data_IF_535452316824
#
_entry.id   IF_535452316824
#
_cell.length_a   1.000
_cell.length_b   1.000
_cell.length_c   1.000
_cell.angle_alpha   90.00
_cell.angle_beta   90.00
_cell.angle_gamma   90.00
#
_symmetry.space_group_name_H-M   'P 1'
#
loop_
_entity.id
_entity.type
_entity.pdbx_description
1 polymer ?
#
# COMPACT_ATOMS: atom_id res chain seq x y z
N UNK A 1 -45.80 -15.26 41.91
CA UNK A 1 -44.38 -15.16 40.86
C UNK A 1 -43.62 -14.08 41.34
N UNK A 2 -42.95 -14.47 42.01
CA UNK A 2 -41.40 -13.88 42.66
C UNK A 2 -40.38 -14.33 43.03
N UNK A 3 -39.65 -14.75 42.08
CA UNK A 3 -38.47 -15.60 42.43
C UNK A 3 -37.46 -14.62 42.63
N UNK A 4 -36.72 -14.60 43.60
CA UNK A 4 -35.21 -13.39 44.27
C UNK A 4 -34.35 -14.70 43.81
N UNK A 5 -33.46 -14.38 43.18
CA UNK A 5 -31.75 -15.68 43.40
C UNK A 5 -30.68 -14.51 43.57
N UNK A 6 -29.92 -14.30 44.29
CA UNK A 6 -28.46 -14.35 44.78
C UNK A 6 -27.85 -15.28 45.19
N UNK A 7 -27.13 -15.46 44.68
CA UNK A 7 -25.95 -16.45 44.90
C UNK A 7 -24.18 -16.03 44.50
N UNK A 8 -23.43 -15.61 45.63
CA UNK A 8 -22.62 -14.67 46.00
C UNK A 8 -21.30 -15.77 45.90
N UNK A 9 -20.50 -15.11 45.18
CA UNK A 9 -18.97 -15.34 45.35
C UNK A 9 -18.00 -16.26 45.81
N UNK A 10 -17.12 -16.75 45.08
CA UNK A 10 -16.15 -17.11 45.91
C UNK A 10 -14.72 -17.26 44.66
N UNK A 11 -13.80 -16.03 43.86
CA UNK A 11 -12.43 -15.93 44.19
C UNK A 11 -11.25 -16.87 43.91
N UNK A 12 -10.31 -17.17 43.04
CA UNK A 12 -9.07 -17.48 43.02
C UNK A 12 -8.64 -17.91 41.64
N UNK A 13 -7.78 -17.51 40.78
CA UNK A 13 -6.34 -16.95 40.32
C UNK A 13 -6.14 -18.19 40.33
N UNK A 14 -5.62 -17.70 38.32
CA UNK A 14 -3.74 -17.62 37.80
C UNK A 14 -3.89 -17.32 36.28
N UNK A 15 -3.31 -16.24 36.38
CA UNK A 15 -2.20 -16.77 35.26
C UNK A 15 -3.04 -16.52 33.66
N UNK A 16 -2.13 -15.29 32.95
CA UNK A 16 -1.96 -15.06 31.69
C UNK A 16 -2.97 -14.18 30.84
N UNK A 17 -2.79 -12.88 31.34
CA UNK A 17 -2.03 -11.89 30.40
C UNK A 17 -1.98 -12.02 29.08
N UNK A 18 -2.18 -10.48 28.15
CA UNK A 18 -2.87 -9.80 28.04
C UNK A 18 -3.03 -9.06 26.31
N UNK A 19 -4.23 -8.60 26.14
CA UNK A 19 -4.13 -7.56 25.27
C UNK A 19 -5.19 -6.89 25.00
N UNK A 20 -4.96 -5.87 25.98
CA UNK A 20 -5.99 -4.66 25.54
C UNK A 20 -4.78 -3.85 25.41
N UNK A 21 -5.54 -2.65 25.25
CA UNK A 21 -5.25 -1.14 25.06
C UNK A 21 -5.31 -0.38 23.40
N UNK A 22 -6.35 -0.14 22.74
CA UNK A 22 -7.03 1.11 23.33
C UNK A 22 -6.36 2.10 21.99
N UNK A 23 -7.14 2.79 21.04
CA UNK A 23 -7.10 3.89 20.50
C UNK A 23 -6.86 5.18 21.36
N UNK A 24 -5.59 5.96 21.42
CA UNK A 24 -5.35 7.37 21.20
C UNK A 24 -4.03 7.70 21.17
N UNK A 25 -3.44 8.47 20.70
CA UNK A 25 -4.28 9.90 20.60
C UNK A 25 -2.66 10.53 19.41
N UNK A 26 -2.80 11.56 18.50
CA UNK A 26 -2.28 12.23 17.59
C UNK A 26 -1.45 13.35 18.62
N UNK A 27 -0.28 13.28 18.56
CA UNK A 27 0.51 14.79 18.60
C UNK A 27 1.46 14.38 19.76
N UNK A 28 2.87 14.82 19.81
CA UNK A 28 4.18 14.85 20.51
C UNK A 28 4.43 13.40 20.87
N UNK A 29 5.85 13.38 20.17
CA UNK A 29 6.93 14.16 20.32
C UNK A 29 8.18 13.75 19.14
N UNK A 30 8.27 14.59 18.67
CA UNK A 30 9.63 14.82 17.71
C UNK A 30 10.94 14.71 18.81
N UNK A 31 11.41 13.36 19.00
CA UNK A 31 12.82 13.32 19.69
C UNK A 31 13.48 12.20 18.79
N UNK A 32 14.11 12.83 18.36
CA UNK A 32 15.72 12.28 17.34
C UNK A 32 16.47 11.69 18.52
N UNK A 33 16.46 10.63 18.93
CA UNK A 33 17.10 9.83 19.48
C UNK A 33 18.56 9.23 18.87
N UNK A 34 19.76 9.85 18.81
CA UNK A 34 21.14 9.83 18.22
C UNK A 34 21.32 8.41 18.48
N UNK A 35 20.86 7.39 19.20
CA UNK A 35 21.28 6.46 19.41
C UNK A 35 20.84 5.22 18.26
N UNK A 36 19.27 5.63 17.22
CA UNK A 36 19.17 4.75 16.42
C UNK A 36 20.14 4.61 15.14
N UNK A 37 21.06 5.17 15.12
CA UNK A 37 22.04 5.32 13.88
C UNK A 37 22.80 4.08 13.63
N UNK A 38 22.87 3.34 14.70
CA UNK A 38 23.82 1.74 14.48
C UNK A 38 23.22 0.70 14.54
N UNK A 39 21.22 0.98 14.24
CA UNK A 39 20.59 -0.63 13.37
C UNK A 39 20.27 -0.62 11.72
N UNK A 40 21.29 -0.69 11.35
CA UNK A 40 21.45 -0.80 9.83
C UNK A 40 20.68 -2.04 9.48
N UNK A 41 19.51 -2.42 9.63
CA UNK A 41 18.53 -3.61 9.37
C UNK A 41 18.37 -2.77 8.28
N UNK A 42 18.46 -3.18 6.69
CA UNK A 42 18.19 -2.98 5.43
C UNK A 42 16.23 -3.37 5.56
N UNK A 43 15.75 -2.29 5.85
CA UNK A 43 14.21 -2.42 5.87
C UNK A 43 13.47 -3.31 4.51
N UNK A 44 13.24 -4.47 5.20
CA UNK A 44 13.00 -5.54 3.92
C UNK A 44 11.16 -5.68 4.00
N UNK A 45 10.58 -4.95 4.90
CA UNK A 45 8.91 -4.76 4.21
C UNK A 45 8.39 -4.12 3.15
N UNK A 46 7.39 -5.21 2.59
CA UNK A 46 7.03 -4.19 1.69
C UNK A 46 6.46 -3.21 2.10
N UNK A 47 6.47 -1.87 1.13
CA UNK A 47 6.18 -0.14 1.28
C UNK A 47 5.05 -0.06 0.29
N UNK A 48 3.79 0.45 0.65
CA UNK A 48 2.62 0.93 -0.50
C UNK A 48 3.59 2.64 -0.43
N UNK A 49 3.43 3.35 -1.50
CA UNK A 49 4.29 4.61 -2.02
C UNK A 49 2.62 4.87 -2.60
N UNK A 50 2.04 5.62 -2.55
CA UNK A 50 1.27 6.53 -2.70
C UNK A 50 1.90 7.79 -3.99
N UNK A 51 1.66 7.98 -5.49
CA UNK A 51 2.16 8.22 -6.04
C UNK A 51 1.59 10.08 -6.58
N UNK A 52 1.98 11.36 -6.45
CA UNK A 52 1.05 12.49 -6.61
C UNK A 52 1.64 11.97 -8.74
N UNK A 53 0.14 12.11 -8.90
CA UNK A 53 0.06 12.34 -10.72
C UNK A 53 1.04 13.19 -11.17
N UNK A 54 2.12 13.73 -11.13
CA UNK A 54 2.60 13.93 -12.43
C UNK A 54 2.92 13.96 -14.05
N UNK A 55 2.08 12.63 -13.49
CA UNK A 55 2.22 12.21 -15.66
C UNK A 55 0.65 11.69 -16.00
N UNK A 56 0.08 13.45 -15.68
CA UNK A 56 -1.13 13.76 -16.78
C UNK A 56 -1.10 13.71 -17.95
N UNK A 57 0.22 14.23 -18.40
CA UNK A 57 0.40 14.24 -19.99
C UNK A 57 0.48 13.39 -20.77
N UNK A 58 0.65 11.63 -19.80
CA UNK A 58 0.32 10.51 -20.52
C UNK A 58 -0.97 10.08 -20.41
N UNK A 59 -2.10 10.39 -19.99
CA UNK A 59 -3.66 9.76 -19.58
C UNK A 59 -4.55 11.14 -19.93
N UNK A 60 -4.28 12.07 -20.71
CA UNK A 60 -5.46 12.82 -20.97
C UNK A 60 -6.73 12.50 -20.99
N UNK A 61 -7.00 11.39 -21.25
CA UNK A 61 -8.51 11.08 -21.07
C UNK A 61 -8.84 10.55 -19.60
N UNK A 62 -7.94 9.79 -19.13
CA UNK A 62 -8.54 9.72 -18.13
C UNK A 62 -9.18 9.86 -17.25
N UNK A 63 -9.81 9.69 -15.88
CA UNK A 63 -10.34 10.37 -14.93
C UNK A 63 -10.59 10.07 -13.72
N UNK A 64 -10.07 10.63 -12.72
CA UNK A 64 -9.88 10.34 -11.33
C UNK A 64 -8.67 9.08 -11.39
N UNK A 65 -7.66 9.00 -11.88
CA UNK A 65 -6.39 8.34 -12.00
C UNK A 65 -6.09 8.33 -10.21
N UNK A 66 -5.71 7.11 -9.60
CA UNK A 66 -4.84 6.84 -8.95
C UNK A 66 -3.71 5.84 -8.91
N UNK A 67 -2.54 6.16 -8.67
CA UNK A 67 -1.42 5.76 -8.96
C UNK A 67 -0.58 5.31 -7.70
N UNK A 68 -0.50 4.04 -7.50
CA UNK A 68 0.14 3.04 -6.64
C UNK A 68 1.40 2.88 -6.92
N UNK A 69 2.38 2.08 -6.05
CA UNK A 69 3.33 1.55 -5.94
C UNK A 69 3.57 0.79 -4.63
N UNK A 70 3.85 -0.23 -4.59
CA UNK A 70 4.30 -0.62 -3.80
C UNK A 70 5.80 -1.93 -3.96
N UNK A 71 6.44 -1.64 -2.87
CA UNK A 71 7.79 -2.08 -3.44
C UNK A 71 8.29 -3.06 -2.25
N UNK A 72 9.28 -4.22 -2.62
CA UNK A 72 9.63 -4.82 -1.30
C UNK A 72 11.06 -4.99 -1.81
N UNK A 73 11.77 -4.07 -0.68
CA UNK A 73 13.39 -3.60 -0.60
C UNK A 73 14.15 -5.27 -0.91
N UNK A 74 13.51 -6.61 -0.14
CA UNK A 74 14.62 -7.55 -0.30
C UNK A 74 14.61 -8.32 -1.75
N UNK A 75 13.20 -8.33 -2.58
CA UNK A 75 13.46 -8.88 -3.38
C UNK A 75 13.74 -8.10 -5.13
N UNK A 76 13.80 -6.84 -4.57
CA UNK A 76 13.68 -5.68 -5.47
C UNK A 76 11.81 -5.72 -6.34
N UNK A 77 10.86 -6.65 -5.68
CA UNK A 77 9.63 -6.92 -6.36
C UNK A 77 8.88 -5.52 -6.02
N UNK A 78 8.37 -4.99 -7.28
CA UNK A 78 7.72 -3.40 -7.32
C UNK A 78 6.35 -3.49 -8.15
N UNK A 79 5.18 -3.75 -7.36
CA UNK A 79 3.86 -4.06 -8.03
C UNK A 79 3.47 -2.49 -8.53
N UNK A 80 2.81 -2.12 -9.84
CA UNK A 80 2.25 -0.79 -10.16
C UNK A 80 0.87 -1.37 -10.15
N UNK A 81 0.04 -0.22 -9.47
CA UNK A 81 -1.68 -0.13 -9.89
C UNK A 81 -1.50 1.41 -10.35
N UNK A 82 -2.22 1.01 -11.26
CA UNK A 82 -3.34 2.34 -11.92
C UNK A 82 -4.60 2.13 -12.00
N UNK A 83 -5.54 3.27 -11.09
CA UNK A 83 -6.93 2.84 -11.63
C UNK A 83 -7.46 4.21 -11.69
N UNK A 84 -8.48 4.45 -12.84
CA UNK A 84 -9.08 5.27 -13.34
C UNK A 84 -10.62 5.04 -13.32
N UNK A 85 -11.92 5.54 -13.66
CA UNK A 85 -13.32 5.23 -14.29
C UNK A 85 -12.92 4.51 -15.51
N UNK A 86 -13.99 3.70 -15.03
CA UNK A 86 -13.77 2.69 -16.38
C UNK A 86 -14.23 3.45 -17.71
N UNK A 87 -15.42 4.40 -17.94
CA UNK A 87 -15.57 4.58 -19.17
C UNK A 87 -14.55 5.59 -19.93
N UNK A 88 -13.57 6.25 -19.24
CA UNK A 88 -12.06 6.38 -19.76
C UNK A 88 -10.93 6.00 -19.51
N UNK A 89 -10.85 4.52 -19.12
CA UNK A 89 -9.63 3.51 -19.09
C UNK A 89 -9.22 3.49 -20.55
N UNK A 90 -7.80 3.64 -20.67
CA UNK A 90 -7.16 3.30 -21.90
C UNK A 90 -5.88 2.74 -21.59
N UNK A 91 -5.76 1.19 -22.11
CA UNK A 91 -4.57 0.48 -21.68
C UNK A 91 -3.17 1.45 -21.79
N UNK A 92 -3.66 1.91 -23.12
CA UNK A 92 -2.27 2.25 -23.42
C UNK A 92 -1.59 3.20 -22.93
N UNK A 93 -2.34 4.34 -22.82
CA UNK A 93 -2.07 5.74 -21.26
C UNK A 93 -1.96 5.03 -20.04
N UNK A 94 -2.57 4.20 -19.56
CA UNK A 94 -1.87 3.12 -18.39
C UNK A 94 -0.21 2.28 -18.30
N UNK A 95 0.03 2.20 -19.65
CA UNK A 95 1.37 1.28 -20.00
C UNK A 95 2.37 2.44 -19.59
N UNK A 96 2.00 3.62 -20.48
CA UNK A 96 2.78 4.35 -20.61
C UNK A 96 3.07 5.09 -19.21
N UNK A 97 1.88 5.28 -18.06
CA UNK A 97 2.22 5.74 -17.22
C UNK A 97 3.34 5.02 -16.35
N UNK A 98 2.96 3.62 -16.50
CA UNK A 98 3.81 2.89 -15.49
C UNK A 98 5.52 2.80 -16.29
N UNK A 99 5.67 2.59 -17.19
CA UNK A 99 6.98 2.94 -17.72
C UNK A 99 7.80 4.36 -17.48
N UNK A 100 7.00 5.22 -17.27
CA UNK A 100 7.63 6.40 -16.62
C UNK A 100 7.62 6.29 -15.37
N UNK A 101 6.79 5.88 -14.38
CA UNK A 101 6.95 5.91 -12.67
C UNK A 101 8.05 4.81 -12.92
N UNK A 102 8.16 3.45 -13.44
CA UNK A 102 9.39 2.46 -13.46
C UNK A 102 10.54 3.47 -13.94
N UNK A 103 10.95 4.49 -14.73
CA UNK A 103 12.16 5.04 -14.98
C UNK A 103 12.54 6.28 -13.81
N UNK A 104 11.33 6.85 -13.24
CA UNK A 104 11.51 7.45 -12.09
C UNK A 104 12.44 6.88 -11.08
N UNK A 105 11.09 6.05 -10.77
CA UNK A 105 11.43 4.86 -9.79
C UNK A 105 13.21 4.16 -9.11
N UNK A 106 13.59 4.17 -10.71
CA UNK A 106 14.74 3.19 -11.44
C UNK A 106 15.95 4.45 -10.81
N UNK A 107 15.73 5.51 -11.30
CA UNK A 107 16.43 6.54 -11.32
C UNK A 107 17.05 7.19 -9.99
N UNK A 108 16.01 7.33 -9.10
CA UNK A 108 16.14 7.58 -7.67
C UNK A 108 16.61 6.58 -6.73
N UNK A 109 16.00 5.09 -7.00
CA UNK A 109 16.70 3.68 -6.40
C UNK A 109 18.09 3.66 -6.63
N UNK A 110 18.86 3.67 -8.17
CA UNK A 110 19.69 3.40 -8.62
C UNK A 110 19.55 2.23 -9.12
N UNK A 111 18.03 1.61 -9.52
CA UNK A 111 18.33 0.34 -10.54
C UNK A 111 18.71 0.61 -11.69
N UNK A 112 19.75 -0.45 -12.37
CA UNK A 112 19.77 -0.51 -13.79
C UNK A 112 18.15 -0.80 -14.78
N UNK A 113 18.16 -2.00 -14.27
CA UNK A 113 17.05 -3.19 -15.21
C UNK A 113 15.99 -3.46 -14.35
N UNK A 114 14.62 -3.59 -15.28
CA UNK A 114 13.52 -4.25 -14.56
C UNK A 114 13.38 -5.62 -15.36
N UNK A 115 12.57 -6.79 -15.06
CA UNK A 115 11.90 -7.73 -15.92
C UNK A 115 10.60 -7.74 -15.53
N UNK A 116 9.47 -8.21 -16.14
CA UNK A 116 8.19 -8.33 -15.96
C UNK A 116 8.27 -9.50 -15.03
N UNK A 117 7.69 -9.79 -14.06
CA UNK A 117 7.14 -10.82 -13.04
C UNK A 117 6.47 -11.54 -13.65
N UNK A 118 5.52 -10.89 -13.87
CA UNK A 118 3.72 -11.64 -14.66
C UNK A 118 3.22 -11.27 -15.20
N UNK A 119 2.28 -11.67 -16.46
CA UNK A 119 1.37 -11.24 -17.48
C UNK A 119 1.28 -9.84 -16.64
N UNK A 120 0.55 -8.90 -16.88
CA UNK A 120 -0.02 -7.69 -16.81
C UNK A 120 -1.32 -8.08 -16.33
N UNK A 121 -2.35 -7.46 -15.61
CA UNK A 121 -3.48 -7.34 -15.04
C UNK A 121 -4.79 -6.61 -15.64
N UNK A 122 -6.12 -7.01 -16.04
CA UNK A 122 -6.77 -5.81 -16.00
C UNK A 122 -8.12 -5.84 -14.96
N UNK A 123 -8.36 -5.41 -13.99
CA UNK A 123 -9.52 -5.21 -13.45
C UNK A 123 -10.29 -4.68 -13.45
N UNK A 124 -12.09 -4.64 -13.57
CA UNK A 124 -13.18 -3.84 -14.14
C UNK A 124 -13.66 -4.32 -12.15
N UNK A 125 -14.48 -2.96 -11.87
CA UNK A 125 -14.96 -3.14 -10.69
C UNK A 125 -15.83 -1.91 -10.53
N UNK A 126 -17.34 -2.20 -9.81
CA UNK A 126 -17.58 -0.72 -8.47
C UNK A 126 -17.16 -0.63 -7.15
N UNK A 127 -16.39 0.97 -7.53
CA UNK A 127 -16.16 1.49 -6.41
C UNK A 127 -17.60 1.72 -5.21
N UNK A 128 -16.84 2.17 -3.67
CA UNK A 128 -18.15 1.85 -2.50
C UNK A 128 -19.61 2.81 -3.26
N UNK A 129 -19.10 3.87 -4.01
CA UNK A 129 -20.08 4.79 -4.65
C UNK A 129 -20.93 4.73 -5.83
N UNK A 130 -20.66 2.96 -6.18
CA UNK A 130 -21.36 2.52 -7.39
C UNK A 130 -20.71 2.93 -8.57
N UNK A 131 -19.68 3.62 -8.55
CA UNK A 131 -19.12 4.38 -9.84
C UNK A 131 -18.13 3.11 -10.45
N UNK A 132 -17.92 3.10 -11.88
CA UNK A 132 -17.63 1.42 -12.33
C UNK A 132 -16.06 2.28 -12.29
N UNK A 133 -14.91 1.34 -12.05
CA UNK A 133 -13.58 1.43 -12.01
C UNK A 133 -12.94 0.80 -12.81
N UNK A 134 -11.63 0.94 -13.17
CA UNK A 134 -11.04 0.18 -14.36
C UNK A 134 -9.36 -0.31 -13.10
N UNK A 135 -8.77 -1.24 -13.18
CA UNK A 135 -7.72 -1.01 -12.71
C UNK A 135 -6.40 -1.65 -13.80
N UNK A 136 -5.03 -1.09 -13.94
CA UNK A 136 -3.92 -2.08 -14.36
C UNK A 136 -3.51 -2.10 -13.33
N UNK A 137 -2.61 -3.52 -13.43
CA UNK A 137 -1.23 -3.83 -12.64
C UNK A 137 -0.43 -4.64 -13.12
N UNK A 138 0.66 -3.87 -13.26
CA UNK A 138 2.15 -4.34 -13.63
C UNK A 138 3.02 -5.17 -12.58
N UNK A 139 3.87 -6.60 -12.44
CA UNK A 139 4.82 -6.41 -11.39
C UNK A 139 5.72 -6.43 -11.66
N UNK A 140 7.14 -5.78 -11.83
CA UNK A 140 8.28 -6.34 -12.57
C UNK A 140 9.27 -6.41 -10.94
N UNK A 141 10.60 -7.00 -11.15
CA UNK A 141 11.43 -7.06 -10.34
C UNK A 141 12.50 -6.03 -10.78
N UNK A 142 13.24 -5.22 -10.15
CA UNK A 142 14.49 -4.08 -10.26
C UNK A 142 15.76 -5.03 -10.38
N UNK A 143 16.74 -4.77 -10.60
CA UNK A 143 17.57 -5.18 -10.22
C UNK A 143 19.48 -4.32 -10.58
N UNK A 144 19.90 -4.61 -9.76
CA UNK A 144 20.95 -3.36 -9.84
C UNK A 144 21.97 -3.78 -11.08
#
# INVERSE_FOLDING_TARGET
MKKIFILATAIMLAAGTAFAQQEESLETQMALDPLEAANSYADTKTKILPIEDKYSSLHPKAKNVTIQLEFTPLTGEVIFTYTCMQSSFDLGEAMNVAIAVYEDFAAENQFKHYTYAQKDKKKYFKDDKGVRMATYTSKVIFTK
#
